data_IF_439953446645
#
_entry.id   IF_439953446645
#
_cell.length_a   1.000
_cell.length_b   1.000
_cell.length_c   1.000
_cell.angle_alpha   90.00
_cell.angle_beta   90.00
_cell.angle_gamma   90.00
#
_symmetry.space_group_name_H-M   'P 1'
#
loop_
_entity.id
_entity.type
_entity.pdbx_description
1 polymer ?
#
# COMPACT_ATOMS: atom_id res chain seq x y z
N UNK A 1 -50.40 -50.86 -15.65
CA UNK A 1 -48.91 -50.73 -15.88
C UNK A 1 -48.96 -49.26 -15.48
N UNK A 2 -48.40 -48.66 -14.66
CA UNK A 2 -48.00 -47.53 -14.24
C UNK A 2 -46.46 -47.23 -14.46
N UNK A 3 -46.14 -46.55 -15.39
CA UNK A 3 -44.99 -46.05 -15.65
C UNK A 3 -44.52 -44.65 -15.15
N UNK A 4 -43.86 -45.13 -13.68
CA UNK A 4 -43.08 -43.62 -12.88
C UNK A 4 -42.01 -43.47 -13.51
N UNK A 5 -41.78 -41.96 -14.29
CA UNK A 5 -40.89 -40.66 -14.85
C UNK A 5 -39.95 -40.96 -13.32
N UNK A 6 -38.84 -41.32 -13.47
CA UNK A 6 -38.15 -40.56 -12.84
C UNK A 6 -36.83 -39.14 -13.26
N UNK A 7 -37.10 -38.24 -12.95
CA UNK A 7 -36.74 -37.10 -13.11
C UNK A 7 -35.38 -37.08 -12.87
N UNK A 8 -33.97 -36.89 -13.27
CA UNK A 8 -32.85 -36.88 -13.03
C UNK A 8 -32.62 -35.58 -12.77
N UNK A 9 -32.62 -34.78 -12.01
CA UNK A 9 -32.10 -33.52 -11.44
C UNK A 9 -30.59 -33.77 -11.34
N UNK A 10 -30.21 -33.12 -12.88
CA UNK A 10 -28.38 -32.96 -13.17
C UNK A 10 -28.59 -31.75 -12.49
N UNK A 11 -27.33 -32.44 -10.86
CA UNK A 11 -27.12 -31.08 -10.88
C UNK A 11 -25.81 -30.25 -11.00
N UNK A 12 -25.97 -29.74 -11.84
CA UNK A 12 -24.73 -29.03 -12.18
C UNK A 12 -23.67 -28.72 -10.89
N UNK A 13 -22.72 -29.30 -11.08
CA UNK A 13 -20.88 -28.75 -10.40
C UNK A 13 -21.10 -27.57 -10.50
N UNK A 14 -20.83 -26.53 -10.01
CA UNK A 14 -20.83 -25.41 -10.78
C UNK A 14 -18.91 -25.50 -10.29
N UNK A 15 -17.74 -25.01 -11.25
CA UNK A 15 -16.63 -25.09 -11.30
C UNK A 15 -16.62 -24.69 -9.98
N UNK A 16 -15.45 -24.67 -9.20
CA UNK A 16 -14.78 -24.13 -8.17
C UNK A 16 -13.65 -23.14 -8.85
N UNK A 17 -13.76 -21.60 -9.32
CA UNK A 17 -12.72 -20.86 -9.98
C UNK A 17 -11.51 -20.93 -8.48
N UNK A 18 -10.65 -20.87 -8.75
CA UNK A 18 -9.32 -20.35 -8.00
C UNK A 18 -8.84 -19.42 -8.41
N UNK A 19 -8.53 -18.30 -7.38
CA UNK A 19 -7.50 -17.05 -8.04
C UNK A 19 -6.61 -17.00 -7.02
N UNK A 20 -5.34 -17.51 -7.50
CA UNK A 20 -3.65 -17.00 -6.64
C UNK A 20 -3.96 -15.45 -6.67
N UNK A 21 -3.57 -14.99 -5.34
CA UNK A 21 -3.25 -13.36 -5.22
C UNK A 21 -2.02 -13.37 -4.62
N UNK A 22 -1.28 -12.86 -5.33
CA UNK A 22 0.28 -12.52 -4.81
C UNK A 22 0.41 -11.03 -3.98
N UNK A 23 1.02 -11.50 -2.70
CA UNK A 23 1.53 -9.96 -2.03
C UNK A 23 2.49 -10.21 -1.70
N UNK A 24 2.73 -8.72 -1.23
CA UNK A 24 4.43 -8.37 -1.01
C UNK A 24 4.94 -8.62 0.11
N UNK A 25 3.86 -8.25 1.16
CA UNK A 25 4.17 -8.67 2.30
C UNK A 25 4.05 -9.42 3.33
N UNK A 26 5.24 -9.65 4.29
CA UNK A 26 4.75 -10.95 5.20
C UNK A 26 3.72 -11.15 5.45
N UNK A 27 2.96 -12.80 6.07
CA UNK A 27 1.85 -12.81 6.01
C UNK A 27 1.59 -12.15 7.47
N UNK A 28 2.19 -11.81 8.37
CA UNK A 28 2.08 -11.29 9.78
C UNK A 28 1.63 -10.18 9.67
N UNK A 29 1.74 -9.39 8.36
CA UNK A 29 1.65 -7.73 8.35
C UNK A 29 0.42 -6.95 8.32
N UNK A 30 0.08 -6.46 8.88
CA UNK A 30 -1.96 -6.23 8.90
C UNK A 30 -2.29 -5.89 7.45
N UNK A 31 -1.86 -6.01 6.56
CA UNK A 31 -2.10 -5.30 4.93
C UNK A 31 -2.43 -6.50 4.52
N UNK A 32 -1.36 -7.42 5.03
CA UNK A 32 -1.59 -8.90 4.31
C UNK A 32 -2.62 -9.46 4.68
N UNK A 33 -2.91 -9.46 6.41
CA UNK A 33 -4.16 -9.88 6.90
C UNK A 33 -5.21 -9.68 6.40
N UNK A 34 -5.58 -8.46 5.84
CA UNK A 34 -6.50 -7.52 5.35
C UNK A 34 -6.81 -8.07 4.02
N UNK A 35 -5.80 -8.88 3.38
CA UNK A 35 -5.75 -9.64 1.90
C UNK A 35 -6.17 -11.37 2.37
N UNK A 36 -6.14 -11.78 3.59
CA UNK A 36 -5.93 -13.10 3.65
C UNK A 36 -7.67 -12.71 4.42
N UNK A 37 -8.34 -11.78 5.43
CA UNK A 37 -9.73 -11.83 5.55
C UNK A 37 -10.30 -11.58 4.60
N UNK A 38 -10.33 -10.57 3.63
CA UNK A 38 -10.75 -10.80 2.08
C UNK A 38 -11.20 -12.00 1.40
N UNK A 39 -9.97 -12.45 1.56
CA UNK A 39 -10.02 -13.74 0.64
C UNK A 39 -10.64 -14.80 1.28
N UNK A 40 -10.94 -15.04 2.79
CA UNK A 40 -11.61 -16.00 3.05
C UNK A 40 -13.00 -15.55 3.10
N UNK A 41 -13.15 -14.14 3.25
CA UNK A 41 -14.83 -13.57 2.89
C UNK A 41 -15.46 -13.76 1.69
N UNK A 42 -14.76 -14.00 0.61
CA UNK A 42 -15.05 -14.31 -0.93
C UNK A 42 -15.29 -15.51 -0.74
N UNK A 43 -14.59 -17.05 -0.17
CA UNK A 43 -14.27 -18.19 -0.44
C UNK A 43 -16.01 -18.45 0.29
N UNK A 44 -16.12 -17.78 1.66
CA UNK A 44 -17.25 -17.98 2.48
C UNK A 44 -18.52 -17.89 1.75
N UNK A 45 -18.84 -16.48 1.77
CA UNK A 45 -19.62 -16.01 0.99
C UNK A 45 -20.23 -16.03 -0.42
N UNK A 46 -19.32 -16.54 -1.29
CA UNK A 46 -19.74 -17.16 -2.33
C UNK A 46 -19.79 -18.90 -2.71
N UNK A 47 -20.15 -19.44 -1.50
CA UNK A 47 -20.20 -20.85 -1.15
C UNK A 47 -18.80 -21.82 -1.69
N UNK A 48 -17.75 -21.44 -1.80
CA UNK A 48 -16.60 -21.74 -2.48
C UNK A 48 -16.61 -21.47 -4.29
N UNK A 49 -17.34 -20.98 -4.77
CA UNK A 49 -17.75 -21.12 -5.73
C UNK A 49 -16.48 -20.34 -6.51
N UNK A 50 -16.01 -19.17 -5.82
CA UNK A 50 -14.44 -18.67 -6.10
C UNK A 50 -13.95 -18.93 -4.76
N UNK A 51 -12.51 -19.46 -4.79
CA UNK A 51 -11.82 -19.31 -3.78
C UNK A 51 -10.40 -18.84 -4.44
N UNK A 52 -10.07 -17.59 -3.36
CA UNK A 52 -9.31 -16.62 -3.17
C UNK A 52 -7.93 -16.82 -2.02
N UNK A 53 -6.64 -17.42 -2.57
CA UNK A 53 -5.25 -17.94 -2.34
C UNK A 53 -4.22 -16.72 -2.37
N UNK A 54 -4.37 -16.19 -0.83
CA UNK A 54 -3.10 -15.28 -0.91
C UNK A 54 -1.79 -15.74 -0.50
N UNK A 55 -0.92 -15.39 -1.41
CA UNK A 55 0.54 -15.77 -1.37
C UNK A 55 1.76 -14.77 -1.23
N UNK A 56 1.67 -14.64 0.00
CA UNK A 56 2.36 -13.39 1.05
C UNK A 56 3.90 -13.33 0.62
N UNK A 57 4.55 -12.69 1.19
CA UNK A 57 6.06 -12.43 1.30
C UNK A 57 6.53 -12.41 -0.03
N UNK A 58 5.88 -11.88 -0.78
CA UNK A 58 6.63 -11.99 -2.69
C UNK A 58 6.92 -13.51 -2.93
N UNK A 59 6.13 -14.26 -1.90
CA UNK A 59 6.23 -16.33 -2.59
C UNK A 59 5.73 -16.06 -4.03
N UNK A 60 5.10 -16.20 -4.78
CA UNK A 60 4.45 -16.37 -6.13
C UNK A 60 4.98 -15.60 -7.02
N UNK A 61 5.11 -13.52 -6.73
CA UNK A 61 5.55 -12.79 -7.41
C UNK A 61 6.54 -11.89 -6.69
N UNK A 62 7.73 -11.26 -7.35
CA UNK A 62 8.24 -10.27 -6.24
C UNK A 62 7.36 -8.70 -6.30
N UNK A 63 7.52 -8.26 -5.49
CA UNK A 63 6.18 -6.74 -5.62
C UNK A 63 6.03 -5.88 -6.59
N UNK A 64 7.26 -6.02 -7.53
CA UNK A 64 7.87 -5.15 -8.81
C UNK A 64 7.24 -5.57 -9.68
N UNK A 65 6.51 -6.98 -9.65
CA UNK A 65 6.01 -7.57 -10.60
C UNK A 65 4.59 -7.85 -10.20
N UNK A 66 3.83 -7.68 -9.81
CA UNK A 66 2.38 -7.69 -9.19
C UNK A 66 1.55 -7.07 -10.30
N UNK A 67 1.94 -5.78 -10.35
CA UNK A 67 0.71 -4.91 -10.85
C UNK A 67 0.79 -5.41 -12.20
N UNK A 68 1.90 -5.96 -13.03
CA UNK A 68 2.44 -6.37 -14.59
C UNK A 68 1.60 -8.04 -14.55
N UNK A 69 1.93 -8.60 -13.91
CA UNK A 69 1.38 -9.59 -13.39
C UNK A 69 -0.52 -9.81 -13.23
N UNK A 70 -1.06 -9.29 -12.42
CA UNK A 70 -2.27 -8.89 -12.78
C UNK A 70 -2.88 -8.28 -14.55
N UNK A 71 -2.18 -7.04 -15.07
CA UNK A 71 -2.57 -6.66 -16.16
C UNK A 71 -2.71 -7.90 -16.99
N UNK A 72 -1.16 -8.62 -17.24
CA UNK A 72 -1.44 -9.65 -18.00
C UNK A 72 -2.14 -11.18 -17.71
N UNK A 73 -3.15 -10.57 -16.98
CA UNK A 73 -4.14 -11.99 -16.42
C UNK A 73 -3.34 -13.25 -15.95
N UNK A 74 -1.66 -12.97 -15.89
CA UNK A 74 -1.13 -14.52 -15.46
C UNK A 74 -1.61 -14.70 -13.77
N UNK A 75 -1.99 -13.57 -12.91
CA UNK A 75 -2.82 -14.34 -11.78
C UNK A 75 -4.05 -12.95 -11.92
N UNK A 76 -5.41 -13.50 -11.90
CA UNK A 76 -6.37 -13.03 -11.77
C UNK A 76 -6.63 -11.73 -10.90
N UNK A 77 -6.07 -12.07 -9.63
CA UNK A 77 -5.69 -10.64 -8.71
C UNK A 77 -4.33 -10.74 -8.11
N UNK A 78 -4.45 -9.12 -7.08
CA UNK A 78 -3.26 -9.52 -6.70
C UNK A 78 -3.48 -7.68 -5.49
N UNK A 79 -2.71 -8.16 -4.73
CA UNK A 79 -2.30 -6.97 -3.49
C UNK A 79 -0.90 -6.33 -3.89
N UNK A 80 -0.56 -4.81 -4.10
CA UNK A 80 0.54 -3.98 -4.71
C UNK A 80 0.94 -2.54 -3.88
N UNK A 81 1.58 -2.20 -3.15
CA UNK A 81 1.89 -1.07 -3.14
C UNK A 81 1.62 0.12 -4.26
N UNK A 82 1.09 1.05 -4.04
CA UNK A 82 0.56 1.91 -5.36
C UNK A 82 1.69 3.27 -5.56
N UNK A 83 2.26 3.15 -4.83
CA UNK A 83 3.57 4.01 -4.92
C UNK A 83 4.14 3.98 -5.93
N UNK A 84 5.18 2.88 -5.80
CA UNK A 84 5.79 2.63 -6.83
C UNK A 84 5.54 2.32 -8.30
N UNK A 85 4.35 2.48 -8.41
CA UNK A 85 3.83 2.87 -9.85
C UNK A 85 3.46 4.34 -10.32
N UNK A 86 4.50 5.18 -9.72
CA UNK A 86 3.84 6.39 -10.18
C UNK A 86 4.30 7.15 -11.52
N UNK A 87 5.32 6.20 -11.98
CA UNK A 87 5.61 6.68 -13.02
C UNK A 87 4.49 5.77 -14.07
N UNK A 88 4.26 4.96 -13.79
CA UNK A 88 2.96 4.01 -14.84
C UNK A 88 2.53 5.39 -14.99
N UNK A 89 1.31 5.81 -14.37
CA UNK A 89 0.73 6.98 -13.94
C UNK A 89 0.99 8.01 -12.43
N UNK A 90 1.29 9.15 -13.15
CA UNK A 90 1.23 10.30 -11.94
C UNK A 90 0.25 9.57 -10.52
N UNK A 91 -1.08 9.88 -10.95
CA UNK A 91 -2.30 9.51 -9.81
C UNK A 91 -1.90 7.80 -8.60
N UNK A 92 -0.89 7.78 -9.32
CA UNK A 92 -0.56 6.38 -8.37
C UNK A 92 0.53 6.83 -7.10
N UNK A 93 1.17 7.73 -7.71
CA UNK A 93 1.74 8.51 -6.75
C UNK A 93 1.15 9.69 -5.75
N UNK A 94 0.06 9.84 -6.11
CA UNK A 94 -0.35 11.17 -5.20
C UNK A 94 -0.35 10.81 -3.79
N UNK A 95 -0.45 9.75 -3.27
CA UNK A 95 -0.70 9.80 -1.69
C UNK A 95 0.79 9.53 -0.92
N UNK A 96 1.66 9.74 -1.59
CA UNK A 96 3.07 9.64 -1.35
C UNK A 96 4.06 11.07 -1.50
N UNK A 97 3.02 12.06 -1.80
CA UNK A 97 3.24 13.37 -1.82
C UNK A 97 3.57 14.12 -0.71
N UNK A 98 4.91 14.70 -0.04
CA UNK A 98 5.09 14.64 1.15
C UNK A 98 4.07 15.90 1.92
N UNK A 99 3.41 16.07 2.96
CA UNK A 99 2.57 17.01 3.22
C UNK A 99 1.44 17.56 2.85
N UNK A 100 0.63 16.65 1.72
CA UNK A 100 -0.86 16.88 1.09
C UNK A 100 -1.46 16.57 2.14
N UNK A 101 -1.71 14.95 2.70
CA UNK A 101 -2.50 14.85 3.40
C UNK A 101 -1.44 13.45 4.63
N UNK A 102 -1.52 14.32 5.63
CA UNK A 102 -0.87 14.11 7.13
C UNK A 102 -1.49 13.49 8.65
N UNK A 103 -3.02 13.18 8.28
CA UNK A 103 -3.54 12.23 9.45
C UNK A 103 -4.56 11.22 8.32
N UNK A 104 -5.13 10.50 9.00
CA UNK A 104 -5.98 10.09 8.60
C UNK A 104 -7.16 10.25 7.81
N UNK A 105 -7.43 11.67 8.25
CA UNK A 105 -8.89 12.03 8.29
C UNK A 105 -8.79 12.71 6.96
N UNK A 106 -7.52 13.54 6.71
CA UNK A 106 -7.40 13.89 5.13
C UNK A 106 -6.96 12.88 4.55
N UNK A 107 -6.18 11.88 4.35
CA UNK A 107 -5.50 10.52 3.90
C UNK A 107 -7.15 9.95 3.26
N UNK A 108 -8.29 9.82 4.07
CA UNK A 108 -9.39 9.20 3.55
C UNK A 108 -10.32 10.80 2.78
N UNK A 109 -10.05 11.70 2.81
CA UNK A 109 -10.66 12.48 1.87
C UNK A 109 -9.83 12.58 0.49
N UNK A 110 -8.63 13.15 0.80
CA UNK A 110 -7.59 12.50 -0.35
C UNK A 110 -7.95 11.11 -0.90
N UNK A 111 -8.21 10.48 -0.90
CA UNK A 111 -8.32 8.54 -0.98
C UNK A 111 -9.64 9.26 -2.12
N UNK A 112 -10.69 9.18 -1.30
CA UNK A 112 -12.25 9.53 -2.02
C UNK A 112 -12.12 10.59 -3.01
N UNK A 113 -11.31 12.30 -3.04
CA UNK A 113 -10.93 12.80 -4.11
C UNK A 113 -10.56 11.65 -5.23
N UNK A 114 -9.23 11.16 -5.21
CA UNK A 114 -8.59 10.44 -6.13
C UNK A 114 -9.03 9.13 -6.89
N UNK A 115 -10.19 8.44 -5.92
CA UNK A 115 -10.45 7.53 -6.23
C UNK A 115 -11.19 6.93 -7.59
N UNK A 116 -11.86 8.13 -8.24
CA UNK A 116 -12.13 7.60 -9.21
C UNK A 116 -11.44 7.92 -10.46
N UNK A 117 -10.47 8.97 -10.79
CA UNK A 117 -9.15 8.77 -11.41
C UNK A 117 -8.16 7.74 -11.06
N UNK A 118 -8.20 6.77 -10.02
CA UNK A 118 -7.29 5.65 -9.59
C UNK A 118 -7.74 4.65 -10.25
N UNK A 119 -8.76 4.52 -10.24
CA UNK A 119 -10.23 3.43 -11.07
C UNK A 119 -9.97 3.46 -12.74
N UNK A 120 -10.25 4.91 -13.19
CA UNK A 120 -10.14 5.37 -14.46
C UNK A 120 -8.63 4.52 -15.43
N UNK A 121 -7.34 4.74 -14.28
CA UNK A 121 -6.40 5.03 -14.44
C UNK A 121 -5.95 3.46 -14.77
N UNK A 122 -6.60 2.55 -13.55
CA UNK A 122 -6.59 0.99 -14.19
C UNK A 122 -7.06 0.33 -15.09
N UNK A 123 -8.49 0.91 -15.07
CA UNK A 123 -9.20 0.57 -16.44
C UNK A 123 -8.44 0.62 -17.40
N UNK A 124 -8.26 1.92 -17.71
CA UNK A 124 -7.42 1.44 -19.39
C UNK A 124 -6.40 0.78 -19.48
N UNK A 125 -5.96 -0.05 -17.95
CA UNK A 125 -4.66 -0.92 -18.24
C UNK A 125 -5.19 -2.37 -17.95
N UNK A 126 -6.61 -2.39 -18.16
CA UNK A 126 -7.37 -3.66 -18.17
C UNK A 126 -7.74 -4.38 -16.66
N UNK A 127 -7.37 -3.37 -15.91
CA UNK A 127 -7.85 -3.81 -14.06
C UNK A 127 -9.03 -3.08 -13.45
N UNK A 128 -9.33 -3.82 -12.57
CA UNK A 128 -10.34 -3.24 -11.89
C UNK A 128 -9.94 -3.07 -10.27
N UNK A 129 -9.90 -1.43 -9.39
CA UNK A 129 -9.97 -1.39 -8.34
C UNK A 129 -10.85 -2.49 -7.33
N UNK A 130 -10.82 -3.11 -6.23
CA UNK A 130 -11.34 -3.42 -5.44
C UNK A 130 -11.60 -2.98 -3.89
N UNK A 131 -10.37 -2.46 -3.29
CA UNK A 131 -10.14 -1.74 -2.73
C UNK A 131 -8.75 -1.35 -2.00
N UNK A 132 -8.47 0.06 -1.26
CA UNK A 132 -7.48 0.37 -1.30
C UNK A 132 -6.91 0.15 0.92
N UNK A 133 -6.62 -0.61 0.99
CA UNK A 133 -5.42 -0.38 2.35
C UNK A 133 -5.10 0.68 3.09
N UNK A 134 -5.22 0.94 3.69
CA UNK A 134 -4.05 2.75 4.46
C UNK A 134 -2.87 1.48 5.00
N UNK A 135 -1.93 3.07 4.67
CA UNK A 135 -0.36 2.82 5.98
C UNK A 135 -0.41 3.83 6.51
N UNK A 136 0.34 3.68 8.00
CA UNK A 136 0.23 4.57 9.07
C UNK A 136 1.26 5.77 8.71
N UNK A 137 1.28 6.87 9.44
CA UNK A 137 1.94 8.24 8.74
C UNK A 137 3.28 7.68 8.41
N UNK A 138 4.04 7.85 7.60
CA UNK A 138 5.48 8.06 7.08
C UNK A 138 6.34 8.66 8.40
N UNK A 139 7.44 7.88 8.89
CA UNK A 139 8.65 8.48 10.10
C UNK A 139 9.49 8.32 9.15
N UNK A 140 10.77 9.17 9.70
CA UNK A 140 12.22 9.08 9.19
C UNK A 140 12.94 7.57 10.61
N UNK A 141 13.50 6.64 9.96
CA UNK A 141 14.06 6.15 10.30
C UNK A 141 15.68 6.29 10.15
N UNK A 142 16.37 6.12 11.70
CA UNK A 142 17.56 6.24 11.06
C UNK A 142 18.43 5.95 12.18
N UNK A 143 20.34 5.18 11.88
CA UNK A 143 21.03 4.77 12.89
C UNK A 143 21.66 5.97 13.61
N UNK A 144 21.97 7.30 12.90
CA UNK A 144 22.40 8.33 14.26
C UNK A 144 20.83 9.05 14.34
N UNK A 145 21.64 10.23 15.96
CA UNK A 145 20.31 10.82 15.53
C UNK A 145 20.37 12.58 14.56
N UNK A 146 19.85 12.53 14.50
CA UNK A 146 18.94 14.14 13.18
C UNK A 146 18.23 15.41 13.86
N UNK A 147 18.67 16.44 14.03
CA UNK A 147 18.80 17.66 14.42
C UNK A 147 18.09 18.44 13.16
N UNK A 148 18.96 18.19 12.02
CA UNK A 148 18.45 19.34 10.80
C UNK A 148 18.56 18.45 9.54
N UNK A 149 18.55 17.99 8.10
CA UNK A 149 18.82 18.13 6.77
C UNK A 149 19.99 17.88 6.74
N UNK A 150 20.87 18.26 7.38
CA UNK A 150 22.74 18.99 7.21
C UNK A 150 22.98 17.27 7.90
N UNK A 151 22.46 16.85 8.93
CA UNK A 151 22.53 15.49 9.29
C UNK A 151 22.57 14.51 8.18
N UNK A 152 21.51 14.61 7.49
CA UNK A 152 21.52 13.67 6.21
C UNK A 152 22.94 13.18 5.13
N UNK A 153 23.27 14.22 5.25
CA UNK A 153 24.73 14.14 4.33
C UNK A 153 25.00 13.27 3.79
N UNK A 154 24.81 12.60 3.04
CA UNK A 154 25.52 11.32 2.62
C UNK A 154 25.05 10.03 3.25
N UNK A 155 23.80 10.16 3.51
CA UNK A 155 23.45 8.94 4.53
C UNK A 155 22.73 8.12 3.62
N UNK A 156 23.21 6.84 4.02
CA UNK A 156 22.55 5.53 2.80
C UNK A 156 21.14 5.42 3.13
N UNK A 157 20.42 6.13 1.95
CA UNK A 157 19.14 5.87 2.07
C UNK A 157 18.07 4.95 1.38
N UNK A 158 17.47 4.08 1.91
CA UNK A 158 16.56 3.07 1.20
C UNK A 158 15.27 3.69 0.74
N UNK A 159 15.03 3.75 -0.78
CA UNK A 159 13.71 4.11 -1.04
C UNK A 159 12.81 2.96 -1.99
N UNK A 160 11.71 3.23 -1.28
CA UNK A 160 10.69 2.62 -2.03
C UNK A 160 10.18 2.55 -2.85
N UNK A 161 10.14 3.28 -3.52
CA UNK A 161 9.77 4.12 -5.29
C UNK A 161 10.13 5.66 -5.56
N UNK A 162 9.66 6.10 -6.27
CA UNK A 162 10.77 7.62 -7.28
C UNK A 162 10.46 8.86 -5.92
N UNK A 163 9.70 8.46 -5.48
CA UNK A 163 9.48 9.76 -4.81
C UNK A 163 9.85 9.68 -3.41
N UNK A 164 10.20 8.90 -2.74
CA UNK A 164 11.02 8.43 -1.41
C UNK A 164 12.88 8.64 -1.67
N UNK A 165 12.92 8.47 -3.25
CA UNK A 165 14.06 8.39 -4.15
C UNK A 165 14.47 10.10 -4.25
N UNK A 166 13.19 10.65 -4.37
CA UNK A 166 13.77 12.15 -4.97
C UNK A 166 13.94 12.84 -3.81
N UNK A 167 13.00 12.43 -2.42
CA UNK A 167 13.18 12.66 -1.16
C UNK A 167 14.43 12.61 -0.64
N UNK A 168 15.42 11.42 -0.65
CA UNK A 168 16.66 11.18 0.06
C UNK A 168 17.94 12.35 -0.83
N UNK A 169 17.64 12.58 -2.26
CA UNK A 169 18.30 13.52 -2.94
C UNK A 169 18.36 14.83 -2.74
N UNK A 170 17.17 15.14 -1.94
CA UNK A 170 16.75 16.58 -1.46
C UNK A 170 17.24 16.50 0.12
N UNK A 171 17.24 15.80 0.98
CA UNK A 171 17.97 15.34 2.07
C UNK A 171 19.45 15.37 2.10
N UNK A 172 20.13 15.23 0.80
CA UNK A 172 21.29 15.27 0.65
C UNK A 172 21.85 13.77 0.34
N UNK A 173 20.96 13.07 1.00
CA UNK A 173 21.33 11.24 1.30
C UNK A 173 21.38 11.04 -0.54
N UNK A 174 22.14 9.61 0.02
CA UNK A 174 22.02 8.30 -1.08
C UNK A 174 21.51 7.06 -1.73
N UNK A 175 20.14 7.70 -2.38
CA UNK A 175 19.38 6.19 -2.05
C UNK A 175 19.68 5.33 -2.61
N UNK A 176 18.69 4.27 -2.22
CA UNK A 176 19.32 2.73 -3.03
C UNK A 176 17.91 2.41 -2.46
N UNK A 177 17.19 1.43 -4.27
CA UNK A 177 15.83 1.43 -4.11
C UNK A 177 16.11 -0.51 -3.64
N UNK A 178 14.96 -0.73 -2.59
CA UNK A 178 14.51 -2.23 -2.62
C UNK A 178 13.30 -2.23 -1.85
N UNK A 179 13.07 -3.82 -2.28
CA UNK A 179 11.45 -3.73 -1.79
C UNK A 179 11.38 -4.37 -0.70
N UNK A 180 10.01 -4.06 0.07
CA UNK A 180 10.06 -4.63 1.20
C UNK A 180 10.61 -5.69 2.01
N UNK A 181 10.69 -6.76 1.03
CA UNK A 181 11.26 -7.91 1.69
C UNK A 181 12.81 -7.75 1.83
N UNK A 182 13.45 -7.22 1.73
CA UNK A 182 14.85 -6.90 1.49
C UNK A 182 15.32 -5.89 2.32
N UNK A 183 14.40 -5.55 3.58
CA UNK A 183 14.76 -4.14 4.80
C UNK A 183 15.32 -5.03 4.94
N UNK A 184 15.28 -5.30 5.43
CA UNK A 184 16.11 -6.29 6.93
C UNK A 184 17.66 -6.48 6.55
N UNK A 185 18.03 -7.00 5.41
CA UNK A 185 19.39 -7.65 4.63
C UNK A 185 19.44 -6.40 4.11
N UNK A 186 19.17 -5.04 3.39
CA UNK A 186 19.95 -3.85 3.25
C UNK A 186 20.57 -3.16 4.55
N UNK A 187 20.00 -3.30 5.85
CA UNK A 187 19.98 -2.32 6.86
C UNK A 187 21.18 -3.45 7.49
N UNK A 188 21.20 -4.93 7.94
CA UNK A 188 22.29 -5.29 8.66
C UNK A 188 23.50 -5.66 7.73
N UNK A 189 23.71 -5.27 6.46
CA UNK A 189 24.84 -5.45 5.33
C UNK A 189 25.53 -3.79 5.11
N UNK A 190 24.50 -2.82 5.99
CA UNK A 190 24.82 -1.74 5.04
C UNK A 190 25.00 -1.07 4.42
N UNK A 191 23.75 -1.33 3.43
CA UNK A 191 23.94 -0.95 1.95
C UNK A 191 22.65 0.09 2.32
N UNK A 192 22.12 0.32 3.61
CA UNK A 192 20.80 1.13 4.00
C UNK A 192 21.38 1.50 5.63
N UNK A 193 21.29 2.84 5.87
CA UNK A 193 20.90 3.26 7.35
C UNK A 193 20.17 4.20 7.34
N UNK A 194 19.13 4.34 6.66
CA UNK A 194 18.50 5.43 6.96
C UNK A 194 16.93 5.15 5.84
N UNK A 195 15.87 5.35 6.40
CA UNK A 195 14.71 4.89 5.24
C UNK A 195 13.14 5.93 5.78
N UNK A 196 12.34 6.22 5.32
CA UNK A 196 11.35 6.26 5.37
C UNK A 196 10.53 4.83 5.33
N UNK A 197 9.39 5.26 6.94
CA UNK A 197 8.70 3.94 6.49
C UNK A 197 7.46 4.31 8.00
N UNK A 198 6.65 3.65 7.83
CA UNK A 198 5.61 3.50 9.14
C UNK A 198 6.32 2.44 10.06
N UNK A 199 6.18 2.88 11.62
CA UNK A 199 5.98 2.13 12.93
C UNK A 199 5.74 0.76 12.73
N UNK A 200 4.99 0.24 11.56
CA UNK A 200 4.15 -0.62 11.66
C UNK A 200 5.21 -1.37 11.01
N UNK A 201 6.10 -0.97 9.65
CA UNK A 201 7.31 -1.53 8.97
C UNK A 201 8.66 -1.51 9.93
N UNK A 202 8.65 -0.77 10.78
CA UNK A 202 9.22 -1.02 12.41
C UNK A 202 9.46 -2.10 12.85
N UNK A 203 7.99 -2.56 13.36
CA UNK A 203 7.96 -3.97 14.32
C UNK A 203 8.22 -4.99 13.66
N UNK A 204 7.25 -4.82 12.34
CA UNK A 204 7.43 -6.40 11.11
C UNK A 204 8.67 -6.61 10.99
N UNK A 205 9.72 -5.38 10.43
CA UNK A 205 10.92 -5.81 10.36
C UNK A 205 12.39 -5.90 11.28
N UNK A 206 11.66 -5.76 12.11
CA UNK A 206 12.01 -5.00 14.04
C UNK A 206 13.51 -4.34 13.41
N UNK A 207 13.02 -3.20 13.32
CA UNK A 207 14.20 -1.65 12.66
C UNK A 207 15.04 -1.67 14.19
N UNK A 208 14.91 -2.23 15.07
CA UNK A 208 15.72 -2.01 16.31
C UNK A 208 16.58 -2.93 16.65
N UNK A 209 17.25 -4.14 15.35
CA UNK A 209 17.88 -4.53 15.32
C UNK A 209 19.21 -3.89 14.37
N UNK A 210 18.74 -2.49 13.60
CA UNK A 210 19.70 -2.03 12.88
C UNK A 210 19.70 -0.69 12.83
N UNK A 211 18.88 -0.12 13.43
CA UNK A 211 18.66 1.64 13.64
C UNK A 211 18.24 2.42 15.00
N UNK A 212 18.77 3.15 15.35
CA UNK A 212 18.39 3.78 16.58
C UNK A 212 17.42 4.99 17.12
N UNK A 213 17.04 5.31 15.75
CA UNK A 213 16.10 6.47 16.07
C UNK A 213 15.04 6.37 15.17
N UNK A 214 14.14 6.84 15.30
CA UNK A 214 12.33 6.76 14.76
C UNK A 214 12.06 8.00 14.98
N UNK A 215 12.05 8.91 14.25
CA UNK A 215 10.72 10.45 13.70
C UNK A 215 10.04 10.61 13.30
N UNK A 216 8.73 10.92 14.06
CA UNK A 216 7.58 10.56 14.04
C UNK A 216 6.74 12.19 13.20
N UNK A 217 7.51 12.02 12.00
CA UNK A 217 7.55 13.32 10.52
C UNK A 217 6.05 13.44 10.51
N UNK A 218 5.65 12.67 10.22
CA UNK A 218 3.79 12.42 9.58
C UNK A 218 3.71 12.66 8.39
N UNK A 219 4.89 12.51 7.31
CA UNK A 219 4.76 13.07 5.90
C UNK A 219 3.91 12.94 5.28
N UNK A 220 3.42 11.27 5.57
CA UNK A 220 2.32 11.18 4.13
C UNK A 220 1.10 9.72 4.67
N UNK A 221 0.54 9.49 4.18
CA UNK A 221 0.26 7.75 4.28
C UNK A 221 -0.15 7.44 3.01
N UNK A 222 0.69 6.57 3.02
CA UNK A 222 0.69 5.57 1.40
C UNK A 222 -0.53 5.04 1.76
N UNK A 223 -0.87 4.01 0.42
CA UNK A 223 -2.13 3.17 -0.13
C UNK A 223 -1.33 1.73 -0.79
N UNK A 224 -1.83 0.97 -0.57
CA UNK A 224 -1.65 -0.13 -1.03
C UNK A 224 -3.14 -0.76 -1.93
N UNK A 225 -3.26 -1.40 -2.84
CA UNK A 225 -4.40 -1.54 -3.77
C UNK A 225 -4.57 -3.09 -3.63
N UNK A 226 -5.74 -3.83 -3.55
CA UNK A 226 -6.45 -4.95 -4.34
C UNK A 226 -6.69 -4.82 -5.97
N UNK A 227 -6.30 -5.35 -7.05
CA UNK A 227 -6.79 -5.22 -8.23
C UNK A 227 -6.68 -6.39 -8.16
N UNK A 228 -8.07 -6.48 -9.38
CA UNK A 228 -8.38 -7.55 -10.17
C UNK A 228 -8.38 -7.28 -11.36
N UNK A 229 -7.70 -8.42 -12.41
CA UNK A 229 -7.80 -8.09 -13.72
C UNK A 229 -9.06 -8.10 -14.63
N UNK A 230 -9.25 -7.10 -15.83
CA UNK A 230 -10.99 -7.19 -16.20
C UNK A 230 -11.16 -8.18 -17.11
N UNK A 231 -10.66 -9.16 -17.53
CA UNK A 231 -10.94 -10.42 -18.29
C UNK A 231 -11.57 -10.99 -17.04
N UNK A 232 -10.62 -11.24 -16.13
CA UNK A 232 -11.01 -12.42 -15.21
C UNK A 232 -12.11 -12.01 -14.26
N UNK A 233 -12.76 -10.53 -13.98
CA UNK A 233 -13.45 -10.32 -13.48
C UNK A 233 -14.61 -9.99 -13.97
N UNK A 234 -14.58 -10.11 -15.11
CA UNK A 234 -16.01 -10.10 -16.41
C UNK A 234 -16.14 -11.36 -16.49
N UNK A 235 -15.60 -12.57 -16.49
CA UNK A 235 -15.70 -13.81 -16.17
C UNK A 235 -16.50 -14.58 -15.09
N UNK A 236 -16.52 -13.76 -14.37
CA UNK A 236 -17.45 -13.70 -12.78
C UNK A 236 -18.78 -13.98 -13.53
N UNK A 237 -20.06 -14.73 -12.91
CA UNK A 237 -21.25 -14.40 -12.73
C UNK A 237 -21.68 -13.14 -11.55
N UNK A 238 -22.96 -12.29 -12.10
CA UNK A 238 -22.94 -11.48 -11.35
C UNK A 238 -23.20 -11.41 -9.81
N UNK A 239 -23.93 -12.66 -9.05
CA UNK A 239 -23.96 -12.91 -8.30
C UNK A 239 -22.59 -13.06 -7.29
N UNK A 240 -21.60 -13.69 -7.99
CA UNK A 240 -19.98 -13.83 -7.56
C UNK A 240 -19.27 -12.73 -7.29
N UNK A 241 -19.45 -11.24 -8.47
CA UNK A 241 -19.29 -9.86 -8.48
C UNK A 241 -19.53 -9.29 -7.11
N UNK A 242 -20.67 -9.65 -7.07
CA UNK A 242 -21.19 -9.03 -5.80
C UNK A 242 -20.41 -9.32 -4.00
N UNK A 243 -20.50 -10.58 -4.43
CA UNK A 243 -19.68 -10.91 -2.96
C UNK A 243 -18.33 -10.37 -3.21
N UNK A 244 -17.64 -10.44 -3.85
CA UNK A 244 -16.21 -10.21 -3.67
C UNK A 244 -16.23 -8.49 -3.98
N UNK A 245 -17.46 -7.75 -4.34
CA UNK A 245 -17.63 -6.31 -4.07
C UNK A 245 -17.92 -5.92 -2.57
N UNK A 246 -18.80 -6.80 -1.89
CA UNK A 246 -19.02 -6.97 -0.64
C UNK A 246 -18.22 -7.18 0.50
N UNK A 247 -17.22 -8.08 -0.12
CA UNK A 247 -15.95 -8.26 0.76
C UNK A 247 -15.15 -7.18 0.91
N UNK A 248 -14.85 -6.49 -0.72
CA UNK A 248 -14.11 -5.54 -0.52
C UNK A 248 -14.49 -4.11 0.34
N UNK A 249 -15.87 -3.90 0.69
CA UNK A 249 -16.25 -2.74 1.33
C UNK A 249 -15.97 -2.93 2.38
N UNK A 250 -16.12 -4.13 2.92
CA UNK A 250 -15.94 -4.61 4.44
C UNK A 250 -14.83 -4.58 4.91
N UNK A 251 -13.91 -5.29 4.08
CA UNK A 251 -11.89 -5.04 4.07
C UNK A 251 -11.73 -3.39 4.06
N UNK A 252 -11.67 -2.80 3.32
CA UNK A 252 -11.26 -1.46 3.48
C UNK A 252 -12.28 -1.00 4.32
N UNK A 253 -13.06 -0.60 5.17
CA UNK A 253 -13.70 0.07 6.56
C UNK A 253 -13.05 -0.63 7.26
N UNK A 254 -12.63 -1.89 7.64
CA UNK A 254 -12.34 -2.37 8.63
C UNK A 254 -10.75 -1.92 8.75
N UNK A 255 -10.13 -2.61 7.65
CA UNK A 255 -8.61 -1.78 7.59
C UNK A 255 -8.49 -0.20 7.93
N UNK A 256 -9.00 0.68 7.34
CA UNK A 256 -9.03 1.58 7.58
C UNK A 256 -9.15 2.14 9.34
N UNK A 257 -10.06 1.54 9.67
CA UNK A 257 -10.85 2.00 11.49
C UNK A 257 -9.50 0.84 12.41
N UNK A 258 -9.54 -0.09 11.71
CA UNK A 258 -8.24 -0.89 12.86
C UNK A 258 -7.27 0.16 12.51
N UNK A 259 -6.48 0.28 11.55
CA UNK A 259 -5.25 1.40 11.28
C UNK A 259 -4.71 2.09 12.40
N UNK A 260 -5.92 3.05 12.39
CA UNK A 260 -5.76 4.24 13.37
C UNK A 260 -5.39 3.77 15.26
N UNK A 261 -6.37 2.86 15.45
CA UNK A 261 -6.35 2.19 16.51
C UNK A 261 -4.45 1.51 17.07
N UNK A 262 -4.18 1.09 15.91
CA UNK A 262 -2.84 0.19 16.11
C UNK A 262 -1.36 0.88 15.94
N UNK A 263 -1.69 2.26 15.69
CA UNK A 263 -0.58 3.31 14.95
C UNK A 263 0.30 3.51 16.33
N UNK A 264 -0.02 4.02 16.94
CA UNK A 264 0.48 4.39 18.68
C UNK A 264 1.43 2.96 19.36
N UNK A 265 0.58 2.03 18.76
CA UNK A 265 0.89 0.68 19.66
C UNK A 265 2.49 0.22 19.07
N UNK A 266 2.45 0.15 17.46
CA UNK A 266 3.31 0.31 16.72
C UNK A 266 5.04 1.05 17.41
N UNK A 267 4.60 2.72 17.62
CA UNK A 267 5.68 3.44 17.54
C UNK A 267 6.33 3.01 19.24
N UNK A 268 5.15 2.70 20.38
CA UNK A 268 5.11 1.91 21.85
C UNK A 268 6.28 1.03 21.89
N UNK A 269 6.13 -0.30 20.80
CA UNK A 269 6.90 -1.59 20.85
C UNK A 269 8.06 -1.22 19.91
N UNK A 270 8.35 -0.39 19.30
CA UNK A 270 9.76 0.20 18.89
C UNK A 270 10.67 0.50 20.25
N UNK A 271 9.89 1.89 20.78
CA UNK A 271 10.47 2.57 21.68
C UNK A 271 10.70 1.32 22.98
N UNK A 272 9.65 0.66 23.50
CA UNK A 272 10.26 -0.87 24.45
C UNK A 272 11.22 -1.68 24.12
N UNK A 273 11.26 -1.91 22.46
CA UNK A 273 12.93 -2.52 21.85
C UNK A 273 14.36 -1.96 21.84
N UNK A 274 13.59 -0.45 22.29
CA UNK A 274 14.78 0.24 22.29
C UNK A 274 15.38 1.70 21.70
N UNK A 275 14.66 1.63 20.55
CA UNK A 275 14.59 2.47 20.01
C UNK A 275 14.14 4.12 20.23
N UNK A 276 14.87 5.62 20.21
CA UNK A 276 14.65 6.71 20.59
C UNK A 276 13.78 7.04 19.40
N UNK A 277 12.03 6.74 19.89
CA UNK A 277 10.61 7.34 19.36
C UNK A 277 10.46 8.60 19.37
N UNK A 278 10.61 9.98 18.65
CA UNK A 278 10.03 11.12 19.43
C UNK A 278 9.49 11.87 17.69
N UNK A 279 9.10 12.97 18.05
CA UNK A 279 8.97 13.70 17.24
C UNK A 279 10.17 14.62 16.99
N UNK A 280 10.24 14.98 15.20
CA UNK A 280 11.32 15.95 14.67
C UNK A 280 11.86 17.03 15.69
N UNK A 281 12.64 17.61 15.61
CA UNK A 281 13.14 19.07 16.16
C UNK A 281 12.32 19.87 15.11
N UNK A 282 12.46 21.20 15.75
CA UNK A 282 11.58 22.39 14.81
C UNK A 282 12.04 22.62 13.80
N UNK A 283 13.49 22.12 13.84
CA UNK A 283 14.46 22.92 12.45
C UNK A 283 14.09 21.61 11.37
N UNK A 284 14.37 20.23 11.94
CA UNK A 284 14.01 18.67 11.20
C UNK A 284 12.62 19.43 10.40
N UNK A 285 11.67 19.10 10.89
CA UNK A 285 10.50 19.47 10.93
C UNK A 285 10.20 20.68 9.49
N UNK A 286 10.97 22.03 9.69
CA UNK A 286 10.93 22.97 8.60
C UNK A 286 11.65 22.83 7.08
N UNK A 287 12.65 21.89 7.42
CA UNK A 287 13.63 21.36 6.56
C UNK A 287 12.35 20.26 5.39
N UNK A 288 11.67 19.53 6.23
CA UNK A 288 11.16 18.90 5.73
C UNK A 288 9.73 18.97 4.94
N UNK A 289 9.26 20.17 5.75
CA UNK A 289 8.03 20.93 4.87
C UNK A 289 8.76 21.52 3.70
N UNK A 290 10.24 21.93 3.89
CA UNK A 290 10.45 22.89 2.32
C UNK A 290 10.81 21.34 1.60
N UNK A 291 11.18 20.69 1.56
CA UNK A 291 11.43 19.35 0.69
C UNK A 291 10.09 19.07 0.09
N UNK A 292 8.94 18.77 1.38
CA UNK A 292 7.90 18.93 0.40
C UNK A 292 7.13 19.85 -0.27
N UNK A 293 6.74 20.83 0.11
CA UNK A 293 6.73 22.24 -0.94
C UNK A 293 7.07 21.86 -2.27
N UNK A 294 8.78 21.54 -2.54
CA UNK A 294 9.45 21.51 -3.87
C UNK A 294 8.81 20.39 -4.31
N UNK A 295 8.59 19.25 -3.89
CA UNK A 295 8.09 18.13 -4.16
C UNK A 295 7.02 17.91 -4.80
N UNK A 296 5.75 18.87 -4.04
CA UNK A 296 4.31 18.95 -4.39
C UNK A 296 4.72 19.57 -5.69
N UNK A 297 5.17 20.49 -5.76
CA UNK A 297 5.63 21.71 -7.20
C UNK A 297 5.36 20.81 -8.40
N UNK A 298 6.88 19.96 -7.95
CA UNK A 298 7.26 19.08 -9.09
C UNK A 298 6.43 17.69 -9.59
N UNK A 299 5.13 17.29 -8.39
CA UNK A 299 4.35 16.63 -8.76
C UNK A 299 3.27 16.92 -9.40
N UNK A 300 2.82 18.71 -9.01
CA UNK A 300 1.71 19.11 -9.89
C UNK A 300 1.95 19.62 -11.00
N UNK A 301 3.08 19.48 -11.51
CA UNK A 301 3.87 19.93 -12.94
C UNK A 301 3.50 18.66 -13.86
N UNK A 302 3.80 17.64 -13.04
CA UNK A 302 3.89 16.15 -13.88
C UNK A 302 2.80 15.41 -13.82
N UNK A 303 1.71 15.61 -13.00
CA UNK A 303 0.60 15.08 -12.61
C UNK A 303 -0.95 15.03 -13.09
N UNK A 304 -0.76 16.17 -14.99
CA UNK A 304 -1.34 16.48 -16.03
C UNK A 304 -2.76 17.04 -15.25
N UNK A 305 -3.82 16.88 -15.97
CA UNK A 305 -5.50 17.16 -15.32
C UNK A 305 -5.91 16.61 -14.77
N UNK A 306 -5.75 14.79 -14.54
CA UNK A 306 -6.47 14.40 -13.68
C UNK A 306 -6.02 14.22 -12.00
N UNK A 307 -4.65 14.77 -11.92
CA UNK A 307 -4.04 14.67 -10.92
C UNK A 307 -4.16 16.00 -10.33
N UNK A 308 -4.44 16.92 -11.40
CA UNK A 308 -4.89 18.34 -10.71
C UNK A 308 -5.73 18.11 -10.24
N UNK A 309 -7.13 17.96 -11.10
CA UNK A 309 -8.66 17.39 -10.31
C UNK A 309 -8.72 16.80 -9.32
N UNK A 310 -7.75 15.84 -9.31
CA UNK A 310 -7.95 15.51 -7.59
C UNK A 310 -7.74 16.10 -6.07
N UNK A 311 -6.37 16.71 -6.68
CA UNK A 311 -6.00 17.85 -5.57
C UNK A 311 -7.09 19.36 -5.34
N UNK A 312 -8.02 19.63 -6.27
CA UNK A 312 -8.41 20.09 -5.79
C UNK A 312 -9.60 20.26 -5.89
N UNK A 313 -10.36 18.44 -6.04
CA UNK A 313 -11.29 17.91 -5.54
C UNK A 313 -11.16 17.65 -3.72
N UNK A 314 -9.72 17.52 -3.66
CA UNK A 314 -9.28 17.52 -1.82
C UNK A 314 -9.43 18.82 -1.36
N UNK A 315 -8.71 20.26 -2.02
CA UNK A 315 -8.91 21.12 -1.08
C UNK A 315 -9.83 21.74 -1.12
N UNK A 316 -11.09 21.79 -2.09
CA UNK A 316 -12.37 21.77 -1.72
C UNK A 316 -13.53 21.34 -1.04
N UNK A 317 -13.05 20.27 -0.31
CA UNK A 317 -13.31 19.29 0.71
C UNK A 317 -12.81 19.42 2.02
N UNK A 318 -11.68 20.79 2.35
CA UNK A 318 -11.20 20.94 3.25
C UNK A 318 -11.67 22.77 3.93
#
# INVERSE_FOLDING_TARGET
>A
MSAVAIAAMTVMASAQEKWDMPAAYSGKNYVSQSYIGFAEAVTANSDGKLEIVVHPAGSLYKGSEILRAVRSGQVPIGGRYMGAHAKEDPIFGLDVVPFVATDFDDAWKLYQASKPAIEGALEERGMKLLYMPIWPPQGLFTQNEVNSMADMGGAKFRAADANTSRLAVLMGATPTKTEATEISQAFSTGVADSMMGSGAIGVFQKMWDNVDYFYTVNAWLPKSAVIVNLDAWNGLDAGTQQVVLDAAAEAEAKVWEDVKGITQGYNDAMAENGMKVSAPSEQLAADFRAIGKTMSEEWAENAGEAGAAALDAFNAGN
#
